data_IF_643874280874
#
_entry.id   IF_643874280874
#
_cell.length_a   1.000
_cell.length_b   1.000
_cell.length_c   1.000
_cell.angle_alpha   90.00
_cell.angle_beta   90.00
_cell.angle_gamma   90.00
#
_symmetry.space_group_name_H-M   'P 1'
#
loop_
_entity.id
_entity.type
_entity.pdbx_description
1 polymer ?
#
# COMPACT_ATOMS: atom_id res chain seq x y z
N UNK A 1 -72.82 8.16 9.15
CA UNK A 1 -73.28 8.98 7.90
C UNK A 1 -72.27 9.40 7.19
N UNK A 2 -71.95 8.98 6.07
CA UNK A 2 -72.76 10.08 4.87
C UNK A 2 -72.35 11.45 4.60
N UNK A 3 -71.61 12.16 3.37
CA UNK A 3 -71.09 11.41 2.35
C UNK A 3 -70.41 12.85 1.53
N UNK A 4 -69.46 12.20 0.70
CA UNK A 4 -69.66 12.96 -1.02
C UNK A 4 -69.32 14.52 -1.31
N UNK A 5 -68.12 14.24 -2.06
CA UNK A 5 -68.34 15.17 -3.60
C UNK A 5 -67.61 15.32 -4.10
N UNK A 6 -66.21 15.26 -5.38
CA UNK A 6 -66.71 15.10 -6.04
C UNK A 6 -65.96 16.29 -6.76
N UNK A 7 -65.55 16.61 -7.76
CA UNK A 7 -64.80 16.28 -8.94
C UNK A 7 -64.03 17.32 -9.71
N UNK A 8 -63.08 17.75 -10.77
CA UNK A 8 -63.19 16.78 -11.92
C UNK A 8 -61.89 16.75 -12.34
N UNK A 9 -62.28 15.85 -13.44
CA UNK A 9 -61.01 15.19 -14.62
C UNK A 9 -60.63 16.48 -15.46
N UNK A 10 -60.08 16.00 -15.81
CA UNK A 10 -59.16 16.42 -17.42
C UNK A 10 -58.91 15.10 -18.43
N UNK A 11 -59.66 14.98 -19.51
CA UNK A 11 -59.15 13.92 -20.56
C UNK A 11 -57.97 14.32 -21.30
N UNK A 12 -56.62 13.55 -21.86
CA UNK A 12 -56.82 12.86 -23.09
C UNK A 12 -56.36 13.75 -24.32
N UNK A 13 -55.93 13.97 -25.33
CA UNK A 13 -55.36 13.20 -26.30
C UNK A 13 -54.31 13.49 -26.90
N UNK A 14 -53.67 12.88 -28.33
CA UNK A 14 -53.19 13.02 -29.83
C UNK A 14 -51.76 13.76 -29.72
N UNK A 15 -50.90 12.76 -29.86
CA UNK A 15 -50.38 11.93 -31.17
C UNK A 15 -49.77 12.61 -32.17
N UNK A 16 -48.65 12.38 -32.69
CA UNK A 16 -48.41 12.16 -34.31
C UNK A 16 -46.72 11.63 -34.45
N UNK A 17 -46.52 10.40 -34.95
CA UNK A 17 -46.09 10.15 -36.49
C UNK A 17 -44.09 10.65 -36.01
N UNK A 18 -43.52 9.70 -35.95
CA UNK A 18 -42.70 8.66 -37.11
C UNK A 18 -41.94 8.81 -38.18
N UNK A 19 -40.92 8.35 -38.13
CA UNK A 19 -40.70 7.46 -39.40
C UNK A 19 -38.78 7.38 -39.33
N UNK A 20 -38.30 6.18 -39.42
CA UNK A 20 -36.76 6.04 -39.60
C UNK A 20 -36.82 5.93 -41.17
N UNK A 21 -35.30 5.71 -41.47
CA UNK A 21 -34.89 5.70 -43.10
C UNK A 21 -33.91 4.73 -42.76
N UNK A 22 -34.18 3.47 -44.10
CA UNK A 22 -33.80 1.93 -44.09
C UNK A 22 -32.24 2.70 -44.90
N UNK A 23 -31.88 1.42 -44.76
CA UNK A 23 -30.82 0.40 -45.52
C UNK A 23 -29.91 0.80 -46.54
N UNK A 24 -28.75 0.49 -47.11
CA UNK A 24 -28.06 0.27 -48.08
C UNK A 24 -27.28 -1.42 -47.45
N UNK A 25 -27.68 -2.46 -48.90
CA UNK A 25 -27.05 -3.59 -48.22
C UNK A 25 -26.48 -4.46 -49.99
N UNK A 26 -25.48 -4.66 -49.75
CA UNK A 26 -24.67 -5.86 -50.65
C UNK A 26 -22.83 -5.51 -50.55
N UNK A 27 -22.30 -6.43 -50.15
CA UNK A 27 -22.32 -7.67 -50.86
C UNK A 27 -20.92 -8.75 -50.30
N UNK A 28 -21.68 -10.11 -50.50
CA UNK A 28 -20.85 -11.19 -49.83
C UNK A 28 -18.96 -11.26 -50.25
N UNK A 29 -18.03 -11.02 -49.90
CA UNK A 29 -17.05 -12.10 -50.07
C UNK A 29 -16.32 -13.25 -49.18
N UNK A 30 -16.58 -14.22 -49.14
CA UNK A 30 -15.50 -15.03 -48.56
C UNK A 30 -14.22 -15.32 -49.01
N UNK A 31 -13.24 -14.90 -47.81
CA UNK A 31 -11.92 -15.95 -48.06
C UNK A 31 -11.42 -16.20 -46.49
N UNK A 32 -10.78 -17.21 -47.53
CA UNK A 32 -10.42 -18.30 -46.07
C UNK A 32 -8.84 -18.08 -46.06
N UNK A 33 -8.08 -18.59 -44.49
CA UNK A 33 -6.73 -18.63 -44.84
C UNK A 33 -6.15 -17.11 -44.06
N UNK A 34 -5.30 -16.78 -43.13
CA UNK A 34 -4.35 -17.63 -42.84
C UNK A 34 -4.27 -17.37 -41.14
N UNK A 35 -3.99 -18.57 -40.23
CA UNK A 35 -3.79 -18.40 -39.16
C UNK A 35 -1.77 -17.49 -38.79
N UNK A 36 -2.04 -16.54 -38.18
CA UNK A 36 -0.80 -16.05 -38.26
C UNK A 36 -0.87 -15.86 -36.42
N UNK A 37 0.46 -16.64 -36.08
CA UNK A 37 0.90 -17.22 -34.84
C UNK A 37 1.77 -16.04 -35.01
N UNK A 38 1.47 -15.10 -34.03
CA UNK A 38 2.46 -13.91 -33.88
C UNK A 38 1.96 -12.97 -32.72
N UNK A 39 1.15 -13.42 -31.64
CA UNK A 39 0.71 -12.63 -30.48
C UNK A 39 2.21 -12.25 -30.00
N UNK A 40 2.73 -11.41 -30.50
CA UNK A 40 3.80 -10.74 -29.72
C UNK A 40 3.39 -9.96 -28.49
N UNK A 41 4.04 -10.21 -27.46
CA UNK A 41 3.32 -9.48 -25.95
C UNK A 41 3.33 -7.80 -26.24
N UNK A 42 1.90 -7.19 -26.20
CA UNK A 42 1.59 -5.80 -26.17
C UNK A 42 2.89 -5.54 -24.98
N UNK A 43 3.76 -4.59 -24.94
CA UNK A 43 5.11 -4.42 -24.36
C UNK A 43 3.94 -3.28 -23.69
N UNK A 44 3.62 -3.51 -22.23
CA UNK A 44 3.35 -2.16 -21.75
C UNK A 44 3.68 -1.35 -21.73
N UNK A 45 3.53 0.24 -21.94
CA UNK A 45 3.49 1.55 -21.65
C UNK A 45 3.66 1.64 -20.24
N UNK A 46 4.21 1.16 -19.19
CA UNK A 46 4.12 0.78 -17.81
C UNK A 46 5.62 1.83 -17.68
N UNK A 47 5.65 3.28 -17.24
CA UNK A 47 6.85 3.55 -16.95
C UNK A 47 7.55 3.07 -15.73
N UNK A 48 9.12 2.63 -16.00
CA UNK A 48 9.50 1.34 -14.88
C UNK A 48 9.67 2.31 -13.71
N UNK A 49 8.83 1.45 -12.55
CA UNK A 49 9.14 1.34 -11.49
C UNK A 49 10.35 1.97 -11.15
N UNK A 50 11.15 2.93 -9.77
CA UNK A 50 12.03 3.13 -9.42
C UNK A 50 12.12 2.98 -8.10
N UNK A 51 13.63 3.00 -7.75
CA UNK A 51 13.84 3.21 -6.04
C UNK A 51 13.24 1.94 -5.45
N UNK A 52 12.81 2.25 -4.21
CA UNK A 52 12.31 1.70 -2.98
C UNK A 52 11.23 0.64 -3.91
N UNK A 53 10.48 1.11 -4.05
CA UNK A 53 9.26 0.56 -5.21
C UNK A 53 9.34 -0.57 -5.88
N UNK A 54 10.43 -0.77 -7.18
CA UNK A 54 11.04 -1.55 -7.80
C UNK A 54 11.97 -2.56 -6.92
N UNK A 55 12.42 -1.85 -6.04
CA UNK A 55 13.32 -2.78 -4.96
C UNK A 55 13.18 -4.04 -4.43
N UNK A 56 12.18 -3.45 -3.89
CA UNK A 56 10.87 -4.07 -3.00
C UNK A 56 9.80 -5.31 -3.82
N UNK A 57 9.62 -4.90 -5.10
CA UNK A 57 8.71 -5.70 -6.40
C UNK A 57 9.64 -6.70 -6.34
N UNK A 58 11.10 -6.30 -7.16
CA UNK A 58 12.16 -7.44 -6.76
C UNK A 58 12.45 -8.32 -5.83
N UNK A 59 12.69 -8.22 -4.71
CA UNK A 59 12.79 -8.52 -3.27
C UNK A 59 11.67 -9.86 -2.96
N UNK A 60 10.19 -9.01 -3.28
CA UNK A 60 9.05 -9.88 -3.20
C UNK A 60 8.60 -11.30 -4.19
N UNK A 61 9.41 -11.04 -5.35
CA UNK A 61 8.81 -12.05 -6.31
C UNK A 61 10.33 -13.06 -6.64
N UNK A 62 11.00 -12.26 -6.61
CA UNK A 62 12.56 -12.67 -7.17
C UNK A 62 13.71 -13.05 -6.33
N UNK A 63 13.46 -12.25 -4.82
CA UNK A 63 14.25 -12.95 -3.51
C UNK A 63 13.59 -12.87 -2.43
N UNK A 64 12.25 -13.60 -2.14
CA UNK A 64 11.59 -13.42 -0.92
C UNK A 64 12.69 -14.17 0.34
N UNK A 65 13.89 -15.22 0.08
CA UNK A 65 14.34 -15.42 1.24
C UNK A 65 15.30 -14.52 1.53
N UNK A 66 15.67 -13.34 0.69
CA UNK A 66 16.58 -12.03 1.75
C UNK A 66 15.58 -11.13 1.84
N UNK A 67 14.56 -10.84 2.10
CA UNK A 67 13.42 -10.40 2.56
C UNK A 67 13.35 -10.83 4.01
N UNK A 68 12.95 -12.42 3.46
CA UNK A 68 12.58 -12.59 4.93
C UNK A 68 13.92 -12.96 6.24
N UNK A 69 15.37 -12.87 5.57
CA UNK A 69 16.40 -13.16 6.17
C UNK A 69 16.72 -11.31 6.63
N UNK A 70 16.58 -10.40 6.45
CA UNK A 70 16.38 -9.13 6.70
C UNK A 70 14.88 -8.74 7.74
N UNK A 71 13.74 -9.67 7.58
CA UNK A 71 12.75 -9.33 8.86
C UNK A 71 13.11 -9.85 9.72
N UNK A 72 13.83 -11.41 9.64
CA UNK A 72 14.48 -11.93 10.74
C UNK A 72 15.30 -11.10 11.49
N UNK A 73 16.22 -10.60 11.21
CA UNK A 73 17.44 -10.08 11.57
C UNK A 73 16.78 -8.89 12.28
N UNK A 74 15.82 -8.06 11.94
CA UNK A 74 15.59 -6.87 12.69
C UNK A 74 13.99 -7.87 14.21
N UNK A 75 14.01 -9.13 13.98
CA UNK A 75 13.40 -9.49 14.60
C UNK A 75 11.28 -9.38 14.68
N UNK A 76 11.08 -8.67 13.34
CA UNK A 76 9.90 -8.64 12.91
C UNK A 76 9.38 -10.02 12.78
N UNK A 77 9.67 -10.88 12.05
CA UNK A 77 9.46 -12.41 12.30
C UNK A 77 10.45 -13.35 13.14
N UNK A 78 9.95 -14.23 13.61
CA UNK A 78 10.85 -15.23 14.13
C UNK A 78 11.74 -16.24 13.43
N UNK A 79 13.03 -16.65 14.16
CA UNK A 79 14.24 -17.21 12.89
C UNK A 79 13.36 -18.42 12.27
N UNK A 80 12.68 -18.49 13.02
CA UNK A 80 11.08 -20.11 12.08
C UNK A 80 10.52 -19.73 11.51
N UNK A 81 10.32 -18.22 11.42
CA UNK A 81 8.87 -17.59 10.87
C UNK A 81 9.09 -17.70 9.35
N UNK A 82 8.30 -18.00 8.02
CA UNK A 82 8.36 -17.50 6.61
C UNK A 82 7.00 -15.87 6.38
N UNK A 83 6.92 -15.53 5.59
CA UNK A 83 6.37 -14.60 5.53
C UNK A 83 5.63 -15.07 4.01
N UNK A 84 4.13 -15.38 3.54
CA UNK A 84 3.59 -15.19 2.18
C UNK A 84 3.09 -14.07 2.20
N UNK A 85 3.39 -13.81 1.19
CA UNK A 85 3.43 -12.51 0.28
C UNK A 85 2.19 -12.68 -0.28
N UNK A 86 1.67 -11.18 0.08
CA UNK A 86 0.27 -11.02 -1.21
C UNK A 86 0.27 -10.18 -1.83
N UNK A 87 1.03 -8.81 -2.02
CA UNK A 87 1.19 -7.79 -2.25
C UNK A 87 3.09 -6.99 -2.63
N UNK A 88 3.90 -6.80 -3.22
CA UNK A 88 3.09 -6.61 -4.76
C UNK A 88 3.78 -7.66 -5.76
N UNK A 89 2.52 -8.29 -5.56
CA UNK A 89 3.12 -10.03 -6.60
C UNK A 89 2.92 -9.79 -8.17
N UNK A 90 3.90 -9.88 -8.78
CA UNK A 90 3.73 -10.26 -10.47
C UNK A 90 2.34 -10.46 -10.76
N UNK A 91 2.04 -11.18 -10.59
CA UNK A 91 1.28 -11.97 -10.99
C UNK A 91 -0.28 -10.86 -10.81
N UNK A 92 -0.22 -9.57 -9.82
CA UNK A 92 -1.36 -9.09 -9.66
C UNK A 92 -0.59 -7.81 -10.05
N UNK A 93 0.04 -7.62 -11.28
CA UNK A 93 0.57 -6.55 -11.64
C UNK A 93 1.20 -5.74 -10.54
N UNK A 94 1.96 -6.17 -9.70
CA UNK A 94 2.08 -5.57 -8.41
C UNK A 94 1.27 -4.71 -7.87
N UNK A 95 0.41 -4.74 -7.75
CA UNK A 95 -0.72 -4.01 -6.88
C UNK A 95 -0.44 -3.47 -5.32
N UNK A 96 -0.31 -2.11 -5.09
CA UNK A 96 -0.31 -1.64 -3.92
C UNK A 96 -1.71 -1.45 -3.39
N UNK A 97 -2.28 -1.75 -1.86
CA UNK A 97 -3.51 -1.68 -1.39
C UNK A 97 -3.18 -0.64 -0.42
N UNK A 98 -4.35 0.40 0.19
CA UNK A 98 -4.92 0.80 0.51
C UNK A 98 -6.26 0.53 1.78
N UNK A 99 -5.80 1.25 2.34
CA UNK A 99 -7.68 1.61 3.71
C UNK A 99 -8.04 0.03 3.82
N UNK A 100 -9.11 -0.17 3.53
CA UNK A 100 -10.16 -1.58 3.58
C UNK A 100 -9.44 -2.27 2.45
N UNK A 101 -9.21 -2.05 1.59
CA UNK A 101 -8.61 -3.32 0.48
C UNK A 101 -7.83 -3.57 1.14
N UNK A 102 -6.40 -2.88 1.78
CA UNK A 102 -5.32 -3.52 2.79
C UNK A 102 -5.73 -4.62 3.64
N UNK A 103 -6.98 -4.14 4.51
CA UNK A 103 -6.88 -4.95 5.25
C UNK A 103 -8.17 -6.27 4.89
N UNK A 104 -8.48 -6.14 3.75
CA UNK A 104 -9.71 -7.27 3.65
C UNK A 104 -8.26 -8.04 2.35
N UNK A 105 -7.44 -7.57 1.85
CA UNK A 105 -5.93 -8.45 1.12
C UNK A 105 -5.21 -9.58 2.47
N UNK A 106 -5.32 -8.90 3.53
CA UNK A 106 -5.19 -9.21 5.02
C UNK A 106 -5.75 -10.13 5.79
N UNK A 107 -7.13 -10.59 4.94
CA UNK A 107 -8.39 -11.10 5.58
C UNK A 107 -8.33 -11.41 7.08
N UNK A 108 -8.61 -9.47 7.33
CA UNK A 108 -8.83 -9.07 8.72
C UNK A 108 -10.20 -8.64 8.82
N UNK A 109 -10.73 -8.14 8.23
CA UNK A 109 -12.21 -7.72 8.11
C UNK A 109 -13.08 -8.12 9.07
N UNK A 110 -13.27 -9.33 9.30
CA UNK A 110 -13.79 -10.35 10.04
C UNK A 110 -13.33 -10.48 11.11
N UNK A 111 -12.31 -9.51 11.65
CA UNK A 111 -11.36 -9.94 13.16
C UNK A 111 -11.32 -8.44 14.05
N UNK A 112 -11.79 -7.33 13.13
CA UNK A 112 -12.01 -6.05 14.08
C UNK A 112 -12.97 -5.83 14.73
N UNK A 113 -12.61 -5.39 15.74
CA UNK A 113 -13.38 -5.16 16.72
C UNK A 113 -14.05 -3.59 16.51
N UNK A 114 -13.04 -2.30 15.80
CA UNK A 114 -13.18 -1.41 15.64
C UNK A 114 -12.89 -0.74 14.32
N UNK A 115 -13.78 -0.69 13.55
CA UNK A 115 -13.74 -0.17 11.98
C UNK A 115 -12.83 1.01 11.45
N UNK A 116 -11.76 0.60 10.44
CA UNK A 116 -10.74 2.09 10.16
C UNK A 116 -11.79 3.20 10.17
N UNK A 117 -12.82 3.34 9.86
CA UNK A 117 -13.28 4.69 9.27
C UNK A 117 -13.76 5.26 10.73
N UNK A 118 -13.53 4.76 11.38
CA UNK A 118 -13.66 5.56 12.58
C UNK A 118 -12.54 5.87 13.65
N UNK A 119 -11.63 5.29 12.84
CA UNK A 119 -9.86 5.96 13.41
C UNK A 119 -9.53 6.56 12.30
N UNK A 120 -9.47 6.62 11.30
CA UNK A 120 -9.25 6.54 9.84
C UNK A 120 -9.56 7.47 9.02
N UNK A 121 -9.59 8.47 8.21
CA UNK A 121 -10.28 9.28 6.78
C UNK A 121 -9.80 8.38 5.89
N UNK A 122 -11.24 8.44 5.08
CA UNK A 122 -10.78 7.62 3.98
C UNK A 122 -9.34 8.30 2.74
N UNK A 123 -9.07 7.19 2.35
CA UNK A 123 -7.68 7.91 1.57
C UNK A 123 -6.12 7.87 2.65
N UNK A 124 -6.36 6.77 3.54
CA UNK A 124 -5.22 6.89 4.16
C UNK A 124 -3.91 6.20 3.25
N UNK A 125 -2.84 5.41 4.28
CA UNK A 125 -1.75 5.06 3.43
C UNK A 125 -2.15 3.64 2.36
N UNK A 126 -1.06 3.91 1.47
CA UNK A 126 -0.55 3.16 1.01
C UNK A 126 0.30 2.16 1.18
N UNK A 127 0.01 0.81 1.23
CA UNK A 127 1.48 -0.32 1.79
C UNK A 127 2.41 -0.66 0.34
N UNK A 128 3.31 -0.56 0.38
CA UNK A 128 4.50 -0.80 -0.32
C UNK A 128 4.66 -2.46 -0.52
N UNK A 129 4.27 -3.34 0.64
CA UNK A 129 3.87 -4.84 0.68
C UNK A 129 3.16 -4.80 1.55
N UNK A 130 2.52 -6.30 1.68
CA UNK A 130 1.52 -7.05 2.48
C UNK A 130 1.94 -8.24 2.47
N UNK A 131 2.05 -9.07 3.71
CA UNK A 131 2.50 -10.44 3.87
C UNK A 131 1.56 -11.09 4.89
N UNK A 132 1.44 -12.51 5.04
CA UNK A 132 1.28 -12.97 6.31
C UNK A 132 2.36 -14.11 6.88
N UNK A 133 2.75 -13.88 8.11
CA UNK A 133 3.56 -14.69 9.20
C UNK A 133 3.11 -16.23 8.42
N UNK A 134 3.94 -17.44 8.66
CA UNK A 134 3.68 -18.81 8.83
C UNK A 134 2.49 -18.95 10.40
N UNK A 135 2.88 -18.12 11.68
CA UNK A 135 1.59 -17.72 12.31
C UNK A 135 0.76 -17.33 12.31
N UNK A 136 0.17 -16.48 11.28
CA UNK A 136 -0.73 -16.00 10.80
C UNK A 136 -0.58 -14.37 11.17
N UNK A 137 0.30 -14.14 11.59
CA UNK A 137 0.75 -12.20 11.73
C UNK A 137 0.57 -11.52 10.85
N UNK A 138 -0.37 -10.52 10.52
CA UNK A 138 0.07 -9.76 9.78
C UNK A 138 1.33 -8.78 9.70
N UNK A 139 2.00 -8.92 8.55
CA UNK A 139 3.36 -8.01 8.04
C UNK A 139 3.09 -7.16 7.22
N UNK A 140 3.17 -5.93 7.28
CA UNK A 140 2.94 -4.88 6.44
C UNK A 140 4.32 -3.91 6.56
N UNK A 141 4.77 -3.60 5.28
CA UNK A 141 5.87 -2.97 4.78
C UNK A 141 5.95 -1.29 4.41
N UNK A 142 6.46 -0.52 4.97
CA UNK A 142 6.51 0.90 4.18
C UNK A 142 8.29 0.68 3.86
N UNK A 143 8.79 0.66 2.37
CA UNK A 143 9.46 0.66 2.06
C UNK A 143 10.35 1.99 1.79
N UNK A 144 11.89 2.30 1.85
CA UNK A 144 12.27 3.47 1.75
C UNK A 144 13.58 3.14 0.47
N UNK A 145 14.31 4.00 -0.09
CA UNK A 145 15.33 4.00 -0.63
C UNK A 145 16.49 4.98 -0.74
N UNK A 146 16.08 6.49 0.08
CA UNK A 146 16.90 7.43 0.37
C UNK A 146 16.37 8.11 1.69
N UNK A 147 17.41 8.73 2.26
CA UNK A 147 16.50 9.61 3.80
C UNK A 147 15.71 10.76 3.49
N UNK A 148 15.89 11.45 2.56
CA UNK A 148 14.94 12.63 1.85
C UNK A 148 13.82 12.11 1.89
N UNK A 149 13.43 10.81 1.47
CA UNK A 149 12.14 10.34 1.09
C UNK A 149 11.30 9.74 3.13
N UNK A 150 12.17 10.18 3.77
CA UNK A 150 11.81 9.92 5.35
C UNK A 150 10.90 11.08 5.63
N UNK A 151 11.84 12.61 5.31
CA UNK A 151 11.27 13.50 5.64
C UNK A 151 10.07 14.25 5.31
N UNK A 152 9.05 13.53 5.06
CA UNK A 152 7.54 13.58 4.17
C UNK A 152 6.95 14.82 4.93
N UNK A 153 6.62 15.61 4.43
CA UNK A 153 5.49 17.07 4.63
C UNK A 153 4.23 16.79 5.67
N UNK A 154 4.18 17.66 5.91
CA UNK A 154 2.65 17.33 7.20
C UNK A 154 1.60 17.15 6.02
N UNK A 155 0.29 16.94 6.90
CA UNK A 155 -0.70 15.98 6.23
C UNK A 155 -1.46 17.65 5.30
N UNK A 156 -2.10 16.78 4.26
CA UNK A 156 -3.29 17.97 3.22
C UNK A 156 -4.29 17.80 3.48
N UNK A 157 -4.91 17.34 4.48
CA UNK A 157 -5.78 16.85 4.65
C UNK A 157 -6.99 18.34 4.58
N UNK A 158 -8.04 18.19 4.32
CA UNK A 158 -9.25 19.19 4.33
C UNK A 158 -9.71 19.04 6.05
N UNK A 159 -10.50 20.44 6.58
CA UNK A 159 -10.74 20.54 7.78
C UNK A 159 -11.32 18.66 8.87
N UNK A 160 -12.25 18.53 8.04
CA UNK A 160 -13.35 17.54 8.39
C UNK A 160 -12.34 16.47 8.40
N UNK A 161 -11.78 15.58 7.75
CA UNK A 161 -10.24 14.59 7.68
C UNK A 161 -9.11 14.78 8.99
N UNK A 162 -9.13 15.99 8.76
CA UNK A 162 -7.75 16.83 9.39
C UNK A 162 -8.08 16.63 11.04
N UNK A 163 -9.45 16.87 11.55
CA UNK A 163 -9.75 15.97 12.82
C UNK A 163 -9.83 15.39 13.13
N UNK A 164 -10.03 14.37 12.08
CA UNK A 164 -9.64 12.77 12.73
C UNK A 164 -8.84 12.39 12.79
N UNK A 165 -7.78 13.11 11.95
CA UNK A 165 -6.32 12.46 11.62
C UNK A 165 -5.66 13.56 13.20
N UNK A 166 -5.96 13.89 13.56
CA UNK A 166 -5.47 14.65 14.55
C UNK A 166 -5.69 13.70 16.13
N UNK A 167 -7.06 13.68 16.17
CA UNK A 167 -7.35 12.63 17.11
C UNK A 167 -6.85 11.13 17.32
N UNK A 168 -6.49 10.78 16.34
CA UNK A 168 -6.44 9.71 15.82
C UNK A 168 -4.68 9.23 16.26
N UNK A 169 -3.83 10.18 15.95
CA UNK A 169 -2.39 10.82 15.93
C UNK A 169 -1.81 11.22 17.58
N UNK A 170 -2.91 11.91 17.98
CA UNK A 170 -3.09 12.24 19.24
C UNK A 170 -3.22 10.92 19.78
N UNK A 171 -3.82 10.15 20.27
CA UNK A 171 -4.23 9.31 20.44
C UNK A 171 -2.95 7.47 20.46
N UNK A 172 -2.73 7.56 19.35
CA UNK A 172 -1.04 6.91 19.00
C UNK A 172 0.16 7.33 19.92
N UNK A 173 0.24 8.89 19.85
CA UNK A 173 1.29 9.49 20.54
C UNK A 173 1.04 9.13 22.18
N UNK A 174 0.24 9.51 22.38
CA UNK A 174 -0.26 9.49 23.95
C UNK A 174 0.37 7.75 24.09
N UNK A 175 0.05 7.13 23.54
CA UNK A 175 0.37 5.24 23.81
C UNK A 175 1.99 5.54 23.29
N UNK A 176 2.20 5.66 22.11
CA UNK A 176 3.81 5.43 22.17
C UNK A 176 5.15 6.44 22.91
N UNK A 177 4.36 7.70 23.09
CA UNK A 177 5.00 8.33 23.38
C UNK A 177 4.44 10.09 24.44
N UNK A 178 4.25 8.86 25.37
CA UNK A 178 3.31 9.78 26.70
C UNK A 178 4.10 11.16 26.81
N UNK A 179 4.90 11.29 27.20
CA UNK A 179 5.99 12.71 27.70
C UNK A 179 6.05 13.12 26.70
N UNK A 180 5.96 12.77 25.60
CA UNK A 180 6.37 13.77 24.62
C UNK A 180 4.90 14.96 24.68
N UNK A 181 5.59 16.03 23.30
CA UNK A 181 4.07 17.35 23.16
C UNK A 181 4.80 16.98 21.12
N UNK A 182 5.05 16.40 21.36
CA UNK A 182 5.19 16.77 19.38
C UNK A 182 4.19 16.61 18.64
N UNK A 183 4.27 17.64 17.34
CA UNK A 183 2.89 17.66 16.45
C UNK A 183 3.78 16.68 15.65
N UNK A 184 2.36 15.41 15.38
CA UNK A 184 2.93 14.56 14.77
C UNK A 184 2.10 14.79 13.10
N UNK A 185 1.57 15.88 12.96
CA UNK A 185 0.22 16.10 11.46
C UNK A 185 1.60 17.09 10.68
N UNK A 186 2.56 17.05 11.26
CA UNK A 186 3.79 18.03 10.76
C UNK A 186 5.13 17.44 10.02
N UNK A 187 6.05 17.73 9.95
CA UNK A 187 7.53 16.76 9.50
C UNK A 187 7.11 15.21 9.66
N UNK A 188 7.33 14.20 8.82
CA UNK A 188 7.68 12.86 9.32
C UNK A 188 6.32 12.56 9.60
N UNK A 189 5.01 12.99 8.67
CA UNK A 189 3.80 12.84 8.91
C UNK A 189 3.38 11.08 8.44
N UNK A 190 4.36 10.92 7.09
CA UNK A 190 4.07 9.31 6.61
C UNK A 190 4.43 8.24 7.90
N UNK A 191 5.62 8.41 8.38
CA UNK A 191 6.09 7.53 9.56
C UNK A 191 5.21 7.67 10.75
N UNK A 192 4.30 9.13 10.98
CA UNK A 192 2.82 8.97 12.02
C UNK A 192 2.42 8.48 11.74
N UNK A 193 1.93 8.40 10.46
CA UNK A 193 0.49 7.56 9.81
C UNK A 193 0.68 6.52 9.76
N UNK A 194 1.93 5.96 9.72
CA UNK A 194 2.24 4.23 9.62
C UNK A 194 2.09 3.93 11.10
N UNK A 195 2.46 4.57 12.33
CA UNK A 195 2.71 4.32 13.56
C UNK A 195 0.77 4.28 14.39
N UNK A 196 0.35 4.88 13.54
CA UNK A 196 -1.00 5.31 13.93
C UNK A 196 -1.80 3.89 13.57
N UNK A 197 -1.20 3.61 12.07
CA UNK A 197 -2.32 2.25 11.39
C UNK A 197 -1.72 1.10 12.63
N UNK A 198 -0.13 0.78 12.66
CA UNK A 198 -0.07 0.00 14.11
C UNK A 198 -0.61 -0.01 14.87
N UNK A 199 -1.02 1.22 16.11
CA UNK A 199 -1.70 1.84 17.03
C UNK A 199 -3.43 1.13 16.74
N UNK A 200 -3.60 1.13 15.74
CA UNK A 200 -5.36 1.06 15.11
C UNK A 200 -5.17 -0.99 14.95
N UNK A 201 -4.43 -1.62 14.79
CA UNK A 201 -3.98 -2.84 14.55
C UNK A 201 -4.14 -3.45 15.85
N UNK A 202 -2.73 -3.61 16.50
CA UNK A 202 -2.39 -4.05 17.96
C UNK A 202 -3.39 -3.39 19.08
N UNK A 203 -3.82 -2.20 19.46
CA UNK A 203 -4.01 -1.89 20.73
C UNK A 203 -5.68 -1.63 20.45
N UNK A 204 -6.35 -0.68 19.03
CA UNK A 204 -7.53 -0.84 18.97
C UNK A 204 -8.29 -2.29 18.83
N UNK A 205 -7.69 -2.68 18.23
CA UNK A 205 -8.24 -4.28 17.92
C UNK A 205 -7.78 -5.34 18.18
N UNK A 206 -6.91 -5.50 19.01
CA UNK A 206 -6.07 -6.69 19.91
C UNK A 206 -5.48 -7.45 18.95
N UNK A 207 -4.81 -6.92 18.00
CA UNK A 207 -4.59 -8.15 16.52
C UNK A 207 -2.87 -7.70 16.80
N UNK A 208 -2.28 -9.04 17.14
CA UNK A 208 -0.96 -9.12 17.01
C UNK A 208 -0.54 -8.76 15.20
N UNK A 209 0.27 -7.83 15.21
CA UNK A 209 0.65 -7.45 13.92
C UNK A 209 2.16 -6.66 13.50
N UNK A 210 3.03 -6.67 12.75
CA UNK A 210 4.28 -6.56 12.31
C UNK A 210 4.22 -5.50 11.50
N UNK A 211 4.33 -4.21 11.71
CA UNK A 211 5.14 -2.74 11.25
C UNK A 211 6.40 -3.05 10.65
N UNK A 212 6.99 -2.68 9.45
CA UNK A 212 8.01 -2.91 9.02
C UNK A 212 8.52 -1.78 8.01
N UNK A 213 9.59 -0.82 8.54
CA UNK A 213 10.45 0.14 7.61
C UNK A 213 11.45 -0.52 7.14
N UNK A 214 11.68 -0.97 5.79
CA UNK A 214 12.38 -1.64 5.29
C UNK A 214 13.29 -0.75 4.21
N UNK A 215 14.37 -0.09 4.69
CA UNK A 215 15.26 0.71 4.50
C UNK A 215 16.78 0.21 3.30
N UNK A 216 16.42 0.61 2.34
CA UNK A 216 17.27 -0.13 1.68
C UNK A 216 18.35 0.50 1.63
N UNK A 217 19.86 -0.22 1.63
CA UNK A 217 21.32 0.74 0.94
C UNK A 217 21.71 0.11 0.36
N UNK A 218 22.53 0.84 -0.36
CA UNK A 218 23.19 0.85 -1.70
C UNK A 218 21.85 1.10 -2.86
N UNK A 219 21.36 1.59 -2.76
CA UNK A 219 20.20 2.23 -3.33
C UNK A 219 20.73 3.63 -4.31
N UNK A 220 22.13 3.39 -5.21
CA UNK A 220 22.48 4.21 -6.13
C UNK A 220 22.20 5.08 -6.91
N UNK A 221 21.09 4.68 -7.46
CA UNK A 221 19.85 5.36 -8.57
C UNK A 221 19.53 6.52 -7.67
N UNK A 222 19.19 5.75 -6.58
CA UNK A 222 18.26 7.07 -6.07
C UNK A 222 19.21 7.94 -4.93
N UNK A 223 20.38 8.00 -4.80
CA UNK A 223 21.68 8.97 -3.95
C UNK A 223 21.52 8.26 -2.25
N UNK A 224 21.04 6.62 -2.41
CA UNK A 224 20.62 6.23 -1.17
C UNK A 224 21.76 5.63 -0.09
N UNK A 225 21.30 5.62 1.10
CA UNK A 225 22.63 5.66 1.90
C UNK A 225 23.37 4.52 1.87
N UNK A 226 24.71 4.48 1.95
CA UNK A 226 25.40 3.55 2.11
C UNK A 226 25.42 2.27 2.64
N UNK A 227 25.15 2.69 4.12
CA UNK A 227 25.59 1.91 5.41
C UNK A 227 23.91 1.31 5.89
N UNK A 228 23.99 0.84 6.67
CA UNK A 228 22.85 0.79 7.93
C UNK A 228 22.90 1.66 8.86
N UNK A 229 23.99 2.42 9.25
CA UNK A 229 24.61 3.28 10.04
C UNK A 229 24.04 4.42 9.83
N UNK A 230 24.25 4.97 8.83
CA UNK A 230 23.38 6.42 8.36
C UNK A 230 22.04 6.16 8.25
N UNK A 231 21.08 5.15 7.71
CA UNK A 231 19.73 4.93 8.17
C UNK A 231 19.40 5.50 9.44
N UNK A 232 20.70 4.37 10.51
CA UNK A 232 20.00 4.86 12.00
C UNK A 232 20.23 5.59 12.38
N UNK A 233 21.10 6.62 11.73
CA UNK A 233 21.46 8.01 12.03
C UNK A 233 19.94 8.95 11.63
N UNK A 234 19.28 8.69 11.03
CA UNK A 234 18.39 9.31 10.22
C UNK A 234 17.23 8.73 11.20
N UNK A 235 16.80 7.42 11.79
CA UNK A 235 16.08 6.60 12.24
C UNK A 235 15.91 7.39 13.91
N UNK A 236 17.07 7.66 14.15
CA UNK A 236 17.27 8.55 15.26
C UNK A 236 16.80 9.79 15.35
N UNK A 237 17.14 10.33 14.49
CA UNK A 237 16.63 11.85 14.17
C UNK A 237 14.98 11.84 14.15
N UNK A 238 14.65 10.75 13.06
CA UNK A 238 12.99 11.34 13.18
C UNK A 238 12.69 10.73 14.65
N UNK A 239 12.73 9.84 15.17
CA UNK A 239 12.06 9.52 16.55
C UNK A 239 12.76 10.72 17.91
N UNK A 240 13.95 11.27 18.04
CA UNK A 240 14.02 12.53 18.35
C UNK A 240 12.93 13.67 18.24
N UNK A 241 12.72 13.79 16.79
CA UNK A 241 11.60 15.05 16.53
C UNK A 241 10.61 14.33 16.78
N UNK A 242 10.10 13.20 16.77
CA UNK A 242 8.78 12.53 17.14
C UNK A 242 8.37 12.42 18.60
N UNK A 243 9.27 12.56 19.81
CA UNK A 243 9.06 12.13 20.97
C UNK A 243 8.92 11.02 21.15
N UNK A 244 9.65 10.14 20.03
CA UNK A 244 9.81 8.38 20.15
C UNK A 244 11.03 7.70 20.81
N UNK A 245 10.94 6.78 21.76
CA UNK A 245 11.82 5.86 22.45
C UNK A 245 12.65 5.46 21.17
N UNK A 246 13.62 5.18 21.69
CA UNK A 246 14.89 4.17 20.78
C UNK A 246 14.50 3.39 19.77
N UNK A 247 14.05 2.26 20.73
CA UNK A 247 12.89 0.87 20.31
C UNK A 247 11.74 0.86 20.92
N UNK A 248 10.84 0.58 19.33
CA UNK A 248 9.43 0.52 19.39
C UNK A 248 9.47 -0.73 19.09
N UNK A 249 10.21 -1.70 18.75
CA UNK A 249 9.71 -3.57 18.84
C UNK A 249 8.52 -4.18 19.74
N UNK A 250 8.76 -3.63 20.92
CA UNK A 250 7.52 -3.77 21.45
C UNK A 250 6.15 -3.54 20.93
N UNK A 251 5.83 -2.31 20.67
CA UNK A 251 5.01 -2.08 19.75
C UNK A 251 4.92 -2.49 18.54
N UNK A 252 5.61 -3.66 18.19
CA UNK A 252 5.26 -4.57 16.94
C UNK A 252 6.12 -3.49 15.79
N UNK A 253 6.65 -2.51 16.14
CA UNK A 253 7.56 -1.70 14.57
C UNK A 253 9.05 -1.93 14.87
N UNK A 254 9.48 -1.81 13.61
CA UNK A 254 10.39 -2.84 13.19
C UNK A 254 11.52 -2.04 11.86
N UNK A 255 12.54 -1.67 12.41
CA UNK A 255 13.23 -1.33 10.98
C UNK A 255 14.08 -2.58 10.25
N UNK A 256 13.73 -3.00 9.38
CA UNK A 256 14.35 -3.45 8.35
C UNK A 256 15.53 -3.33 7.42
N UNK A 257 16.94 -3.88 7.03
CA UNK A 257 17.74 -2.81 6.15
C UNK A 257 18.08 -4.24 4.98
N UNK A 258 18.16 -3.95 4.39
CA UNK A 258 18.34 -4.86 2.92
C UNK A 258 19.20 -4.06 1.83
N UNK A 259 20.41 -5.10 1.30
CA UNK A 259 21.06 -4.49 0.43
C UNK A 259 20.64 -4.57 -1.04
N UNK A 260 20.58 -3.02 -1.61
CA UNK A 260 19.75 -2.98 -2.69
C UNK A 260 20.29 -3.62 -4.25
N UNK A 261 21.91 -3.63 -3.79
CA UNK A 261 22.44 -4.58 -4.90
C UNK A 261 22.14 -6.03 -5.25
N UNK A 262 22.11 -6.81 -3.89
CA UNK A 262 21.68 -8.18 -3.59
C UNK A 262 20.33 -8.44 -4.06
N UNK A 263 19.33 -7.53 -4.67
CA UNK A 263 18.40 -7.91 -5.06
C UNK A 263 18.01 -7.07 -6.89
N UNK A 264 19.20 -6.37 -6.97
CA UNK A 264 19.02 -5.92 -8.84
C UNK A 264 20.03 -7.05 -9.61
N UNK A 265 20.78 -7.85 -9.00
CA UNK A 265 21.47 -9.09 -9.60
C UNK A 265 20.76 -9.91 -10.51
N UNK A 266 19.36 -9.72 -10.32
CA UNK A 266 18.91 -10.46 -11.47
C UNK A 266 18.61 -10.05 -13.17
N UNK A 267 18.67 -8.74 -13.27
CA UNK A 267 18.34 -8.18 -14.58
C UNK A 267 19.90 -8.52 -15.17
N UNK A 268 21.40 -8.54 -14.94
CA UNK A 268 22.61 -8.67 -15.20
C UNK A 268 22.82 -9.88 -15.98
N UNK A 269 21.89 -11.50 -14.98
CA UNK A 269 21.94 -12.75 -15.59
C UNK A 269 21.26 -12.86 -16.49
N UNK A 270 19.91 -12.30 -16.66
CA UNK A 270 19.32 -12.46 -18.11
C UNK A 270 19.29 -11.76 -19.24
N UNK A 271 20.26 -10.97 -19.19
CA UNK A 271 20.49 -10.26 -20.50
C UNK A 271 21.84 -11.16 -20.81
N UNK A 272 22.52 -12.20 -20.66
CA UNK A 272 23.74 -12.68 -20.91
C UNK A 272 22.99 -14.22 -21.07
N UNK A 273 21.72 -14.60 -21.06
CA UNK A 273 21.36 -16.06 -21.61
C UNK A 273 20.66 -15.75 -23.43
N UNK A 274 19.93 -14.45 -23.05
CA UNK A 274 19.39 -14.00 -24.69
C UNK A 274 20.21 -13.58 -25.31
N UNK A 275 21.64 -13.32 -25.43
CA UNK A 275 22.48 -13.05 -26.34
C UNK A 275 23.78 -14.20 -26.44
N UNK A 276 23.45 -15.78 -25.77
CA UNK A 276 24.04 -16.90 -26.10
C UNK A 276 23.37 -18.12 -27.37
#
# INVERSE_FOLDING_TARGET
MFARREAPHNHADQSDIARPKLRFVQARRLSVALLDCSSQPLMSNETPTLGSQRLLQLAVNGRPELLQSALRKSGAIDQCESVTWISPLASESYTEYRDQRALDKLELRGKLSKPLREFWPARGPVWDALGVSSKGRPVIVEAKAHIPEAASPGTKAAPKSLELIEQSLQATRKYLAPRASASWTGTFYQYANRLAYQYFLRVLNSLDSSLVFLDFTNAVDMDGPATEEEWRGAIRMIHAVLGLPANLEYFGVYHAFMDARAVADLQSNHRMESDA
#
